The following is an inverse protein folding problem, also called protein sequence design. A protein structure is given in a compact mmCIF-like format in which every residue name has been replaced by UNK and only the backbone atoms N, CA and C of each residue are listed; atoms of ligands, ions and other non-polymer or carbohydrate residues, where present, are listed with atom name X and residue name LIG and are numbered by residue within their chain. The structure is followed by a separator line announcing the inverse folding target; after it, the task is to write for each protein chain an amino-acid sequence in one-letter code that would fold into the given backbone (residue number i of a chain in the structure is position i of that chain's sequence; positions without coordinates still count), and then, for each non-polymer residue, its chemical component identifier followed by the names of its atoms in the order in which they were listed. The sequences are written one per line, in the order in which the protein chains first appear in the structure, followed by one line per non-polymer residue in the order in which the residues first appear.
data_IF_432802330165
#
_entry.id   IF_432802330165
#
_cell.length_a   1.000
_cell.length_b   1.000
_cell.length_c   1.000
_cell.angle_alpha   90.00
_cell.angle_beta   90.00
_cell.angle_gamma   90.00
#
_symmetry.space_group_name_H-M   'P 1'
#
loop_
_entity.id
_entity.type
_entity.pdbx_description
1 polymer ?
#
# COMPACT_ATOMS: atom_id res chain seq x y z
N UNK A 1 34.68 22.91 -6.08
CA UNK A 1 33.49 22.42 -5.31
C UNK A 1 33.09 23.60 -3.95
N UNK A 2 32.31 24.37 -4.06
CA UNK A 2 32.48 24.82 -3.23
C UNK A 2 31.78 24.40 -1.51
N UNK A 3 32.05 25.10 -0.31
CA UNK A 3 31.89 24.39 1.14
C UNK A 3 30.26 24.07 1.29
N UNK A 4 29.27 24.70 0.26
CA UNK A 4 27.28 24.41 0.54
C UNK A 4 27.47 22.88 -0.28
N UNK A 5 28.19 22.70 -1.29
CA UNK A 5 27.97 21.14 -2.18
C UNK A 5 28.58 20.48 -1.08
N UNK A 6 29.20 20.05 -0.38
CA UNK A 6 30.04 19.40 1.01
C UNK A 6 28.91 18.95 1.65
N UNK A 7 28.23 20.34 2.37
CA UNK A 7 27.24 20.39 2.76
C UNK A 7 25.77 19.86 2.69
N UNK A 8 25.51 19.87 1.39
CA UNK A 8 24.46 19.27 0.77
C UNK A 8 24.35 17.88 0.68
N UNK A 9 25.61 17.73 0.31
CA UNK A 9 26.16 15.99 -0.14
C UNK A 9 26.01 15.12 1.75
N UNK A 10 26.85 15.75 2.33
CA UNK A 10 26.56 15.42 3.78
C UNK A 10 25.03 15.14 4.24
N UNK A 11 24.29 16.19 3.86
CA UNK A 11 23.12 16.15 4.98
C UNK A 11 22.30 15.10 3.75
N UNK A 12 22.07 14.76 2.44
CA UNK A 12 21.68 13.68 1.50
C UNK A 12 22.26 12.07 2.32
N UNK A 13 23.23 12.08 2.58
CA UNK A 13 24.06 10.94 3.21
C UNK A 13 23.19 10.66 4.79
N UNK A 14 22.84 11.88 5.26
CA UNK A 14 21.98 11.30 6.94
C UNK A 14 20.82 11.36 6.40
N UNK A 15 20.52 11.71 5.44
CA UNK A 15 18.85 11.52 5.41
C UNK A 15 18.73 10.13 4.27
N UNK A 16 19.34 9.84 3.95
CA UNK A 16 19.65 8.53 3.12
C UNK A 16 19.54 6.97 3.74
N UNK A 17 21.02 7.66 5.14
CA UNK A 17 21.09 6.75 6.13
C UNK A 17 20.39 6.45 7.01
N UNK A 18 19.36 7.66 7.28
CA UNK A 18 18.25 7.85 8.50
C UNK A 18 17.16 6.76 8.13
N UNK A 19 16.83 7.08 6.55
CA UNK A 19 15.84 6.05 6.58
C UNK A 19 15.97 4.97 5.92
N UNK A 20 17.00 4.59 5.65
CA UNK A 20 18.09 3.34 5.66
C UNK A 20 17.13 2.33 7.01
N UNK A 21 17.75 3.39 8.04
CA UNK A 21 17.56 2.69 9.14
C UNK A 21 16.24 2.36 9.98
N UNK A 22 15.80 3.26 9.65
CA UNK A 22 14.17 2.96 9.90
C UNK A 22 13.39 2.28 8.73
N UNK A 23 13.63 2.02 7.47
CA UNK A 23 12.90 0.70 6.62
C UNK A 23 13.62 -0.43 7.56
N UNK A 24 15.07 -0.51 7.95
CA UNK A 24 15.22 -1.88 8.65
C UNK A 24 14.55 -2.35 9.83
N UNK A 25 14.10 -1.40 10.69
CA UNK A 25 13.71 -0.87 12.04
C UNK A 25 11.70 -1.59 11.68
N UNK A 26 11.60 -1.47 10.84
CA UNK A 26 10.09 -1.51 10.50
C UNK A 26 10.04 -2.63 9.93
N UNK A 27 11.14 -3.35 9.38
CA UNK A 27 11.03 -4.75 8.84
C UNK A 27 10.97 -5.59 9.63
N UNK A 28 12.12 -5.57 11.07
CA UNK A 28 11.84 -6.48 11.68
C UNK A 28 11.29 -6.53 12.64
N UNK A 29 10.06 -5.39 12.66
CA UNK A 29 9.33 -5.36 13.98
C UNK A 29 7.97 -6.19 12.62
N UNK A 30 8.01 -6.50 11.37
CA UNK A 30 7.11 -6.80 10.45
C UNK A 30 7.53 -8.44 10.95
N UNK A 31 8.98 -9.12 10.87
CA UNK A 31 9.45 -10.32 11.08
C UNK A 31 8.99 -10.91 12.15
N UNK A 32 9.37 -10.57 13.11
CA UNK A 32 8.52 -10.34 14.05
C UNK A 32 7.21 -10.66 14.35
N UNK A 33 6.37 -9.88 14.16
CA UNK A 33 4.92 -9.85 13.96
C UNK A 33 3.99 -11.24 13.62
N UNK A 34 3.49 -12.05 14.44
CA UNK A 34 1.94 -12.98 14.20
C UNK A 34 1.85 -12.60 12.84
N UNK A 35 1.33 -11.74 12.37
CA UNK A 35 1.05 -11.21 11.73
C UNK A 35 1.67 -10.80 9.91
N UNK A 36 2.82 -10.88 9.98
CA UNK A 36 3.94 -11.08 8.92
C UNK A 36 2.96 -11.02 7.67
N UNK A 37 2.27 -12.35 7.75
CA UNK A 37 2.10 -12.97 6.23
C UNK A 37 1.07 -12.15 5.60
N UNK A 38 0.01 -11.32 6.75
CA UNK A 38 -0.96 -10.35 6.15
C UNK A 38 0.14 -9.23 6.02
N UNK A 39 0.83 -8.52 6.53
CA UNK A 39 1.52 -7.38 6.60
C UNK A 39 2.21 -7.44 4.49
N UNK A 40 2.65 -8.56 4.78
CA UNK A 40 3.23 -8.85 2.98
C UNK A 40 2.53 -9.07 2.13
N UNK A 41 1.16 -10.11 2.49
CA UNK A 41 -0.21 -9.90 1.40
C UNK A 41 -0.40 -8.72 1.34
N UNK A 42 -0.73 -7.58 2.44
CA UNK A 42 -1.17 -6.17 2.35
C UNK A 42 -0.46 -5.09 1.34
N UNK A 43 1.17 -5.04 1.84
CA UNK A 43 2.60 -4.81 0.52
C UNK A 43 2.10 -4.67 -0.61
N UNK A 44 2.04 -6.28 -1.00
CA UNK A 44 2.08 -6.47 -2.44
C UNK A 44 0.58 -5.92 -2.86
N UNK A 45 -0.46 -6.21 -2.16
CA UNK A 45 -1.37 -5.42 -2.80
C UNK A 45 -1.73 -3.86 -3.23
N UNK A 46 -0.98 -3.41 -1.90
CA UNK A 46 -0.59 -1.60 -2.48
C UNK A 46 0.71 -1.95 -3.92
N UNK A 47 1.71 -2.14 -4.19
CA UNK A 47 2.20 -2.40 -4.64
C UNK A 47 1.65 -2.61 -6.49
N UNK A 48 0.60 -3.43 -6.00
CA UNK A 48 -0.58 -3.41 -7.16
C UNK A 48 -1.23 -2.77 -7.36
N UNK A 49 -1.91 -1.91 -6.83
CA UNK A 49 -2.92 -1.19 -6.95
C UNK A 49 -2.13 0.23 -6.86
N UNK A 50 -0.84 0.84 -6.96
CA UNK A 50 0.24 1.40 -7.58
C UNK A 50 0.13 1.45 -9.21
N UNK A 51 0.70 0.28 -10.03
CA UNK A 51 0.50 -0.67 -11.01
C UNK A 51 -0.36 0.27 -11.82
N UNK A 52 -1.74 -0.24 -10.91
CA UNK A 52 -2.84 -0.64 -11.83
C UNK A 52 -3.28 1.34 -12.13
N UNK A 53 -2.89 2.17 -10.77
CA UNK A 53 -3.42 3.88 -10.67
C UNK A 53 -2.55 4.36 -12.23
N UNK A 54 -1.28 4.31 -11.62
CA UNK A 54 -0.41 4.39 -13.22
C UNK A 54 -0.47 4.22 -14.50
N UNK A 55 -0.89 2.97 -14.71
CA UNK A 55 -1.70 2.31 -15.98
C UNK A 55 -2.88 2.76 -16.18
N UNK A 56 -4.12 3.63 -15.43
CA UNK A 56 -4.97 4.38 -15.58
C UNK A 56 -4.72 5.50 -16.21
N UNK A 57 -3.87 6.22 -15.52
CA UNK A 57 -3.54 7.38 -15.26
C UNK A 57 -3.00 8.66 -16.93
N UNK A 58 -2.31 7.45 -17.84
CA UNK A 58 -2.82 7.75 -19.04
C UNK A 58 -3.99 8.14 -20.03
N UNK A 59 -4.81 6.97 -19.65
CA UNK A 59 -5.69 6.75 -20.06
C UNK A 59 -6.90 7.54 -20.03
N UNK A 60 -6.74 8.78 -19.21
CA UNK A 60 -7.73 9.17 -18.61
C UNK A 60 -8.75 8.29 -17.42
N UNK A 61 -8.50 7.06 -17.14
CA UNK A 61 -9.59 6.44 -16.66
C UNK A 61 -9.65 6.77 -14.96
N UNK A 62 -10.85 6.85 -14.59
CA UNK A 62 -11.19 7.01 -13.20
C UNK A 62 -10.31 5.90 -11.97
N UNK A 63 -9.76 6.60 -11.32
CA UNK A 63 -8.98 5.47 -10.24
C UNK A 63 -10.10 4.56 -9.57
N UNK A 64 -11.03 5.44 -9.42
CA UNK A 64 -12.62 5.02 -8.38
C UNK A 64 -12.94 4.38 -9.27
N UNK A 65 -13.36 2.69 -9.52
CA UNK A 65 -13.72 2.15 -10.36
C UNK A 65 -15.14 1.79 -9.39
N UNK A 66 -16.17 1.93 -8.98
CA UNK A 66 -17.55 1.34 -8.51
C UNK A 66 -18.02 0.07 -8.87
N UNK A 67 -17.80 -0.16 -9.73
CA UNK A 67 -18.41 -1.65 -10.42
C UNK A 67 -17.24 -2.81 -9.89
N UNK A 68 -15.98 -2.05 -10.15
CA UNK A 68 -15.14 -3.10 -9.77
C UNK A 68 -15.10 -3.27 -8.51
N UNK A 69 -14.92 -2.35 -7.47
CA UNK A 69 -15.03 -2.14 -6.03
C UNK A 69 -16.08 -3.77 -5.97
N UNK A 70 -17.45 -3.48 -6.47
CA UNK A 70 -18.44 -4.38 -6.03
C UNK A 70 -17.97 -5.68 -6.35
N UNK A 71 -17.50 -6.15 -7.42
CA UNK A 71 -16.50 -7.16 -7.89
C UNK A 71 -16.30 -7.99 -7.16
N UNK A 72 -14.91 -7.27 -6.30
CA UNK A 72 -14.20 -7.41 -5.54
C UNK A 72 -14.57 -8.19 -3.99
N UNK A 73 -15.66 -7.20 -3.63
CA UNK A 73 -16.39 -7.23 -2.47
C UNK A 73 -17.17 -8.53 -2.62
N UNK A 74 -18.10 -8.69 -3.49
CA UNK A 74 -18.62 -9.88 -4.25
C UNK A 74 -17.93 -11.02 -3.81
N UNK A 75 -16.93 -11.23 -4.49
CA UNK A 75 -15.83 -12.51 -4.27
C UNK A 75 -15.23 -12.50 -3.12
N UNK A 76 -15.18 -11.58 -2.37
CA UNK A 76 -14.75 -11.51 -1.05
C UNK A 76 -15.91 -12.30 0.04
N UNK A 77 -16.92 -12.19 -0.17
CA UNK A 77 -17.82 -12.31 0.69
C UNK A 77 -17.88 -14.17 0.69
N UNK A 78 -17.67 -14.75 -0.71
CA UNK A 78 -18.09 -15.81 -1.28
C UNK A 78 -17.03 -16.64 -1.00
N UNK A 79 -15.59 -15.90 -1.10
CA UNK A 79 -14.57 -16.81 -0.13
C UNK A 79 -14.57 -16.94 1.42
N UNK A 80 -15.07 -15.76 2.05
CA UNK A 80 -15.17 -15.89 3.39
C UNK A 80 -16.07 -16.65 3.81
N UNK A 81 -17.43 -17.02 3.31
CA UNK A 81 -18.07 -18.01 3.42
C UNK A 81 -17.40 -19.73 2.94
N UNK A 82 -17.22 -19.59 1.80
CA UNK A 82 -16.36 -20.85 1.73
C UNK A 82 -15.16 -21.27 2.81
N UNK A 83 -14.63 -19.92 3.37
CA UNK A 83 -13.61 -20.51 4.82
C UNK A 83 -14.38 -20.51 5.69
N UNK A 84 -15.70 -20.80 5.87
CA UNK A 84 -16.41 -20.80 7.37
C UNK A 84 -16.07 -19.72 7.85
N UNK A 85 -15.52 -18.23 7.75
CA UNK A 85 -15.20 -17.01 8.39
C UNK A 85 -16.78 -16.37 8.86
N UNK A 86 -16.97 -16.63 10.17
CA UNK A 86 -18.17 -16.33 10.72
C UNK A 86 -18.72 -15.15 10.80
N UNK A 87 -17.89 -13.53 10.22
CA UNK A 87 -18.00 -12.57 10.26
C UNK A 87 -17.39 -11.69 9.00
N UNK A 88 -18.80 -12.54 7.67
CA UNK A 88 -18.04 -12.01 6.16
C UNK A 88 -17.84 -10.21 6.01
N UNK A 89 -19.02 -9.69 6.66
CA UNK A 89 -19.13 -8.19 6.38
C UNK A 89 -18.08 -7.73 7.30
N UNK A 90 -17.74 -7.89 8.49
CA UNK A 90 -16.58 -7.62 8.62
C UNK A 90 -15.22 -7.55 7.62
N UNK A 91 -15.27 -8.56 7.21
CA UNK A 91 -14.25 -9.09 6.04
C UNK A 91 -13.79 -8.08 5.15
N UNK A 92 -15.36 -8.08 4.71
CA UNK A 92 -16.00 -6.79 3.04
C UNK A 92 -15.68 -5.98 3.45
N UNK A 93 -16.04 -5.44 4.98
CA UNK A 93 -15.54 -3.71 5.03
C UNK A 93 -14.26 -3.73 5.43
N UNK A 94 -12.89 -4.75 5.55
CA UNK A 94 -11.88 -4.53 6.04
C UNK A 94 -11.73 -4.23 4.36
N UNK A 95 -11.47 -4.99 3.51
CA UNK A 95 -11.68 -4.97 2.26
C UNK A 95 -11.87 -3.78 1.48
N UNK A 96 -12.81 -3.15 1.93
CA UNK A 96 -13.29 -1.81 1.24
C UNK A 96 -12.35 -0.91 1.85
N UNK A 97 -11.93 -0.94 3.49
CA UNK A 97 -11.06 0.49 3.56
C UNK A 97 -9.78 0.29 2.76
N UNK A 98 -9.64 -0.69 2.20
CA UNK A 98 -7.89 -1.37 2.18
C UNK A 98 -8.43 -0.57 0.25
N UNK A 99 -9.46 -0.77 -0.12
CA UNK A 99 -9.61 -0.19 -1.36
C UNK A 99 -9.92 1.06 -1.49
N UNK A 100 -9.97 1.59 -0.61
CA UNK A 100 -10.58 3.19 -0.02
C UNK A 100 -8.95 4.08 -0.03
N UNK A 101 -7.78 3.19 0.70
CA UNK A 101 -6.68 4.05 0.53
C UNK A 101 -6.21 4.14 -0.72
N UNK A 102 -6.68 3.43 -1.81
CA UNK A 102 -5.79 3.74 -2.97
C UNK A 102 -5.97 5.46 -3.32
N UNK A 103 -7.34 5.61 -3.00
CA UNK A 103 -7.59 7.30 -2.87
C UNK A 103 -6.03 8.18 -2.45
N UNK A 104 -5.87 7.90 -1.30
CA UNK A 104 -5.12 8.52 -0.37
C UNK A 104 -3.37 7.98 -0.94
N UNK A 105 -3.04 7.50 -1.44
CA UNK A 105 -1.96 6.68 -2.15
C UNK A 105 -1.41 7.58 -3.26
N UNK A 106 -2.84 7.65 -4.48
CA UNK A 106 -2.69 8.20 -5.80
C UNK A 106 -2.30 9.65 -5.68
N UNK A 107 -2.85 10.57 -4.49
CA UNK A 107 -2.80 12.06 -4.37
C UNK A 107 -1.28 12.00 -3.63
N UNK A 108 -0.52 10.58 -3.24
CA UNK A 108 1.24 11.03 -2.88
C UNK A 108 1.91 10.91 -4.01
N UNK A 109 1.34 10.28 -4.74
CA UNK A 109 2.41 9.90 -6.10
C UNK A 109 2.51 10.96 -7.10
N UNK A 110 1.75 11.92 -6.85
CA UNK A 110 0.82 13.10 -7.75
C UNK A 110 1.90 14.57 -7.41
N UNK A 111 3.02 14.74 -6.36
CA UNK A 111 3.43 15.45 -5.82
C UNK A 111 5.17 15.00 -6.23
#
# INVERSE_FOLDING_TARGET
MMQQDIAALKIQGFFKTYRLKKQQVLQEVIDSSSSKQLLEALDLRFQCMRAVAAAKLPLGKPINDKAQIEKVLVHVRELANEKEIKNVEMVANLFLQILHWQKIFSRLTTM
#
